data_IF_163348011445
#
_entry.id   IF_163348011445
#
_cell.length_a   1.000
_cell.length_b   1.000
_cell.length_c   1.000
_cell.angle_alpha   90.00
_cell.angle_beta   90.00
_cell.angle_gamma   90.00
#
_symmetry.space_group_name_H-M   'P 1'
#
loop_
_entity.id
_entity.type
_entity.pdbx_description
1 polymer ?
#
# COMPACT_ATOMS: atom_id res chain seq x y z
N UNK A 1 17.15 0.91 6.33
CA UNK A 1 16.76 0.13 5.83
C UNK A 1 16.17 -1.26 7.12
N UNK A 2 16.87 -1.28 8.38
CA UNK A 2 16.94 -1.80 9.22
C UNK A 2 15.47 -1.91 9.78
N UNK A 3 14.41 -0.86 9.85
CA UNK A 3 13.19 -0.51 10.24
C UNK A 3 12.75 -1.32 9.61
N UNK A 4 12.65 -1.09 7.87
CA UNK A 4 11.17 -1.25 7.13
C UNK A 4 12.25 -2.52 6.51
N UNK A 5 13.01 -3.40 6.09
CA UNK A 5 13.76 -4.58 5.13
C UNK A 5 12.92 -5.71 6.39
N UNK A 6 13.06 -5.67 7.44
CA UNK A 6 12.42 -7.06 8.35
C UNK A 6 10.98 -6.96 8.10
N UNK A 7 10.46 -5.66 8.07
CA UNK A 7 8.84 -6.11 7.47
C UNK A 7 8.49 -6.48 6.71
N UNK A 8 9.20 -6.18 5.49
CA UNK A 8 8.83 -7.07 4.49
C UNK A 8 9.05 -8.30 3.89
N UNK A 9 10.14 -8.64 4.30
CA UNK A 9 10.84 -9.90 3.93
C UNK A 9 11.23 -11.11 4.81
N UNK A 10 10.93 -10.43 6.12
CA UNK A 10 11.21 -10.54 7.71
C UNK A 10 12.75 -10.76 8.45
N UNK A 11 12.93 -11.28 9.62
CA UNK A 11 14.00 -10.59 10.30
C UNK A 11 15.29 -11.35 10.00
N UNK A 12 15.00 -12.95 9.65
CA UNK A 12 16.25 -13.47 8.97
C UNK A 12 16.76 -13.24 8.03
N UNK A 13 15.71 -13.15 6.54
CA UNK A 13 16.22 -12.60 5.53
C UNK A 13 16.91 -11.01 6.03
N UNK A 14 16.46 -10.56 5.98
CA UNK A 14 16.91 -8.96 6.57
C UNK A 14 18.25 -8.81 7.06
N UNK A 15 18.51 -9.62 7.85
CA UNK A 15 19.69 -9.75 8.38
C UNK A 15 20.57 -10.13 7.64
N UNK A 16 20.71 -11.49 7.38
CA UNK A 16 21.32 -11.88 6.18
C UNK A 16 21.85 -10.87 4.87
N UNK A 17 20.54 -10.28 4.11
CA UNK A 17 20.48 -9.68 2.96
C UNK A 17 21.58 -8.11 3.57
N UNK A 18 21.49 -7.59 4.79
CA UNK A 18 22.25 -6.93 5.65
C UNK A 18 23.66 -7.10 5.42
N UNK A 19 24.15 -7.91 6.64
CA UNK A 19 25.51 -8.22 7.19
C UNK A 19 26.45 -9.20 5.63
N UNK A 20 25.57 -9.70 4.82
CA UNK A 20 26.54 -10.34 3.67
C UNK A 20 26.67 -9.11 2.49
N UNK A 21 25.94 -8.30 2.64
CA UNK A 21 25.86 -7.03 1.53
C UNK A 21 25.46 -7.97 0.20
N UNK A 22 24.36 -8.59 0.17
CA UNK A 22 23.96 -9.46 -0.89
C UNK A 22 23.19 -8.29 -2.10
N UNK A 23 23.43 -8.64 -3.45
CA UNK A 23 23.03 -7.67 -4.28
C UNK A 23 22.09 -9.07 -4.85
N UNK A 24 20.93 -8.81 -4.93
CA UNK A 24 19.41 -9.48 -5.66
C UNK A 24 19.20 -8.97 -6.71
N UNK A 25 18.68 -9.63 -7.97
CA UNK A 25 18.12 -10.01 -8.96
C UNK A 25 16.59 -9.28 -8.75
N UNK A 26 15.88 -8.51 -9.62
CA UNK A 26 14.69 -7.73 -9.57
C UNK A 26 13.83 -9.29 -9.41
N UNK A 27 13.78 -10.75 -9.97
CA UNK A 27 13.08 -11.57 -9.32
C UNK A 27 13.42 -12.36 -7.84
N UNK A 28 14.46 -12.47 -7.75
CA UNK A 28 14.73 -13.07 -6.35
C UNK A 28 14.09 -11.89 -5.53
N UNK A 29 14.23 -10.45 -5.41
CA UNK A 29 13.42 -9.12 -4.64
C UNK A 29 12.00 -9.20 -5.11
N UNK A 30 11.44 -9.97 -5.95
CA UNK A 30 9.93 -10.33 -5.93
C UNK A 30 9.62 -11.50 -5.10
N UNK A 31 10.33 -12.41 -5.40
CA UNK A 31 10.01 -14.03 -4.62
C UNK A 31 10.32 -13.73 -3.15
N UNK A 32 11.11 -12.71 -2.36
CA UNK A 32 11.11 -12.49 -0.76
C UNK A 32 9.80 -11.56 -0.21
N UNK A 33 9.25 -10.96 -1.53
CA UNK A 33 7.81 -9.81 -1.13
C UNK A 33 8.76 -8.56 -1.12
N UNK A 34 9.90 -8.37 -1.40
CA UNK A 34 10.16 -7.07 -1.54
C UNK A 34 9.89 -5.89 -2.67
N UNK A 35 9.45 -5.93 -3.90
CA UNK A 35 8.87 -5.75 -4.71
C UNK A 35 7.92 -7.07 -4.63
N UNK A 36 7.28 -6.14 -5.90
CA UNK A 36 5.79 -6.47 -6.13
C UNK A 36 5.54 -7.19 -7.43
N UNK A 37 6.71 -6.82 -8.28
CA UNK A 37 6.30 -6.42 -10.44
C UNK A 37 7.64 -6.69 -10.57
N UNK A 38 8.13 -7.59 -11.54
CA UNK A 38 9.23 -7.68 -12.66
C UNK A 38 8.64 -7.17 -13.97
N UNK A 39 8.86 -6.33 -15.03
CA UNK A 39 9.06 -6.13 -16.27
C UNK A 39 9.94 -6.53 -16.90
N UNK A 40 10.38 -6.62 -17.83
CA UNK A 40 11.35 -5.76 -19.34
C UNK A 40 11.68 -4.68 -18.58
N UNK A 41 12.93 -4.14 -18.70
CA UNK A 41 13.45 -3.01 -18.83
C UNK A 41 12.76 -1.83 -19.76
N UNK A 42 12.17 -2.44 -20.50
CA UNK A 42 11.77 -1.37 -21.72
C UNK A 42 10.30 -1.22 -21.18
N UNK A 43 9.49 -2.15 -20.73
CA UNK A 43 8.66 -1.89 -20.17
C UNK A 43 8.13 -1.18 -18.99
N UNK A 44 8.91 -0.79 -18.08
CA UNK A 44 8.56 -0.27 -16.90
C UNK A 44 8.24 0.94 -16.91
N UNK A 45 7.97 1.99 -17.77
CA UNK A 45 7.27 2.99 -17.87
C UNK A 45 5.96 2.61 -17.88
N UNK A 46 5.93 2.01 -19.06
CA UNK A 46 4.50 1.85 -19.46
C UNK A 46 3.70 1.23 -18.61
N UNK A 47 3.95 0.30 -17.91
CA UNK A 47 3.43 -0.81 -16.77
C UNK A 47 3.38 0.55 -15.88
N UNK A 48 4.30 1.19 -14.89
CA UNK A 48 4.12 2.29 -14.53
C UNK A 48 2.55 3.01 -14.85
N UNK A 49 2.98 3.82 -16.22
CA UNK A 49 1.93 4.79 -16.12
C UNK A 49 0.58 3.95 -16.32
N UNK A 50 0.28 2.28 -16.49
CA UNK A 50 -1.19 1.92 -16.18
C UNK A 50 -1.40 1.20 -15.12
N UNK A 51 -0.48 0.98 -14.28
CA UNK A 51 -0.75 0.86 -12.28
C UNK A 51 -0.95 2.71 -11.99
N UNK A 52 -0.72 3.55 -12.62
CA UNK A 52 -0.87 5.05 -12.24
C UNK A 52 -2.19 5.40 -12.79
N UNK A 53 -2.69 5.14 -13.75
CA UNK A 53 -4.07 5.05 -14.75
C UNK A 53 -5.14 4.64 -13.94
N UNK A 54 -5.12 3.15 -13.26
CA UNK A 54 -6.05 2.25 -12.18
C UNK A 54 -6.23 3.30 -10.95
N UNK A 55 -5.14 3.75 -10.79
CA UNK A 55 -4.93 4.51 -9.18
C UNK A 55 -5.74 5.91 -9.64
N UNK A 56 -5.43 6.67 -10.48
CA UNK A 56 -6.61 7.83 -11.02
C UNK A 56 -7.90 7.31 -10.53
N UNK A 57 -8.33 6.38 -11.53
CA UNK A 57 -9.74 5.95 -11.99
C UNK A 57 -10.20 5.77 -10.44
N UNK A 58 -9.59 5.20 -9.40
CA UNK A 58 -10.52 4.78 -8.01
C UNK A 58 -10.42 6.42 -7.33
N UNK A 59 -11.80 6.11 -6.21
CA UNK A 59 -12.02 7.00 -5.26
C UNK A 59 -11.04 7.64 -5.05
N UNK A 60 -11.01 8.98 -4.95
CA UNK A 60 -9.60 10.10 -4.15
C UNK A 60 -9.51 9.34 -2.49
N UNK A 61 -10.88 9.54 -1.92
CA UNK A 61 -11.48 9.44 -0.82
C UNK A 61 -10.20 8.15 -0.08
N UNK A 62 -11.00 7.01 -0.79
CA UNK A 62 -10.71 5.92 -0.46
C UNK A 62 -9.26 5.53 -0.98
N UNK A 63 -8.60 5.93 -1.45
CA UNK A 63 -6.79 6.06 -1.62
C UNK A 63 -6.40 6.72 -0.75
N UNK A 64 -6.69 7.37 -0.50
CA UNK A 64 -6.23 8.66 0.58
C UNK A 64 -6.50 7.69 1.61
N UNK A 65 -7.40 7.09 2.43
CA UNK A 65 -7.46 6.98 3.77
C UNK A 65 -7.00 5.46 3.42
N UNK A 66 -6.67 4.10 2.58
CA UNK A 66 -5.90 3.48 2.29
C UNK A 66 -4.14 3.22 2.81
N UNK A 67 -3.80 4.37 2.47
CA UNK A 67 -2.63 4.90 2.22
C UNK A 67 -2.33 5.24 3.76
N UNK A 68 -3.06 6.33 4.16
CA UNK A 68 -2.55 6.76 5.93
C UNK A 68 -3.02 5.85 6.46
N UNK A 69 -4.26 4.83 6.80
CA UNK A 69 -3.78 3.67 7.36
C UNK A 69 -2.87 2.89 7.22
N UNK A 70 -2.49 2.38 6.11
CA UNK A 70 -1.33 1.47 6.07
C UNK A 70 0.10 2.23 6.56
N UNK A 71 0.40 3.70 5.87
CA UNK A 71 1.00 4.30 7.36
C UNK A 71 1.31 3.77 8.44
N UNK A 72 -0.11 4.51 9.12
CA UNK A 72 -0.11 4.84 10.56
C UNK A 72 0.17 3.29 11.01
N UNK A 73 -0.67 2.14 10.86
CA UNK A 73 -0.71 1.14 11.27
C UNK A 73 0.85 -0.01 10.80
N UNK A 74 1.64 0.53 9.98
CA UNK A 74 2.68 -0.12 9.89
C UNK A 74 3.70 -0.65 10.94
N UNK A 75 3.65 0.53 11.78
CA UNK A 75 4.28 0.64 12.90
C UNK A 75 4.18 0.34 14.00
N UNK A 76 2.33 0.51 14.70
CA UNK A 76 1.59 0.07 15.65
C UNK A 76 1.37 -1.20 16.40
N UNK A 77 1.97 -1.15 17.61
CA UNK A 77 2.37 -2.54 17.77
C UNK A 77 0.94 -2.64 18.89
N UNK A 78 -0.10 -1.96 18.89
CA UNK A 78 -0.94 -2.12 19.67
C UNK A 78 -2.41 -2.33 18.48
N UNK A 79 -2.39 -3.56 18.49
CA UNK A 79 -4.07 -4.12 17.88
C UNK A 79 -5.15 -3.27 17.84
N UNK A 80 -5.80 -3.09 19.14
CA UNK A 80 -6.65 -1.87 19.44
C UNK A 80 -6.65 -0.47 18.40
N UNK A 81 -5.94 -0.04 18.32
CA UNK A 81 -5.34 1.23 17.97
C UNK A 81 -5.44 1.14 16.37
N UNK A 82 -5.14 0.30 15.98
CA UNK A 82 -4.86 0.25 14.39
C UNK A 82 -6.30 -0.47 14.17
N UNK A 83 -7.21 -1.50 14.79
CA UNK A 83 -9.01 -1.17 14.21
C UNK A 83 -9.22 -0.38 14.74
N UNK A 84 -9.18 0.59 15.53
CA UNK A 84 -10.24 1.89 15.62
C UNK A 84 -9.94 2.67 14.15
N UNK A 85 -8.76 3.16 14.19
CA UNK A 85 -8.31 3.71 12.83
C UNK A 85 -9.29 3.20 12.05
N UNK A 86 -8.82 1.80 11.46
CA UNK A 86 -9.90 0.99 10.16
C UNK A 86 -11.15 1.38 10.53
N UNK A 87 -11.97 1.19 11.54
CA UNK A 87 -12.97 1.72 11.49
C UNK A 87 -13.52 2.61 11.50
N UNK A 88 -12.94 3.92 11.91
CA UNK A 88 -12.87 5.10 12.26
C UNK A 88 -12.84 5.68 10.14
N UNK A 89 -11.86 5.11 9.40
CA UNK A 89 -11.83 5.56 8.22
C UNK A 89 -13.21 4.88 7.32
N UNK A 90 -13.54 3.69 7.74
CA UNK A 90 -14.37 2.79 6.82
C UNK A 90 -15.88 4.12 7.28
N UNK A 91 -16.23 4.11 8.42
CA UNK A 91 -16.93 5.49 8.49
C UNK A 91 -17.04 6.48 8.08
N UNK A 92 -15.63 7.22 8.04
CA UNK A 92 -15.80 8.51 6.76
C UNK A 92 -16.50 8.17 5.13
N UNK A 93 -16.18 6.71 4.89
CA UNK A 93 -15.79 6.15 3.66
C UNK A 93 -17.11 6.36 3.51
N UNK A 94 -17.66 5.82 4.29
CA UNK A 94 -19.63 5.58 3.99
C UNK A 94 -20.15 6.61 4.35
N UNK A 95 -20.18 7.72 5.44
CA UNK A 95 -20.67 8.87 4.97
C UNK A 95 -20.50 9.64 3.48
N UNK A 96 -19.08 9.64 3.13
CA UNK A 96 -18.32 10.04 2.02
C UNK A 96 -19.64 9.54 1.29
N UNK A 97 -19.88 8.41 0.53
CA UNK A 97 -20.59 7.84 -0.05
C UNK A 97 -22.19 8.45 -0.46
N UNK A 98 -22.85 8.03 1.78
CA UNK A 98 -23.81 8.12 1.31
C UNK A 98 -24.28 9.67 1.07
N UNK A 99 -23.30 10.68 1.23
CA UNK A 99 -23.43 12.46 0.95
C UNK A 99 -23.48 12.37 -0.73
N UNK A 100 -22.25 11.74 -1.34
CA UNK A 100 -22.63 12.14 -3.17
C UNK A 100 -23.95 11.30 -3.52
N UNK A 101 -24.30 10.24 -2.97
CA UNK A 101 -25.86 9.64 -3.25
C UNK A 101 -26.95 10.41 -3.09
N UNK A 102 -27.00 11.21 -1.80
CA UNK A 102 -27.83 11.66 -1.58
C UNK A 102 -28.11 13.62 -2.57
N UNK A 103 -26.87 13.69 -2.90
CA UNK A 103 -26.63 14.93 -3.70
C UNK A 103 -26.93 14.40 -5.32
N UNK A 104 -26.53 13.28 -5.58
CA UNK A 104 -27.30 12.90 -7.19
C UNK A 104 -28.69 12.48 -6.72
N UNK A 105 -29.11 12.61 -6.15
CA UNK A 105 -30.53 12.01 -5.75
C UNK A 105 -30.93 13.93 -5.73
N UNK A 106 -30.34 14.30 -5.09
CA UNK A 106 -31.29 15.74 -5.12
C UNK A 106 -30.93 16.57 -6.28
N UNK A 107 -30.78 16.08 -7.43
CA UNK A 107 -30.25 16.81 -8.79
C UNK A 107 -31.26 16.02 -9.86
N UNK A 108 -32.02 15.03 -9.35
CA UNK A 108 -33.18 14.31 -10.25
C UNK A 108 -34.50 14.57 -9.59
#
# INVERSE_FOLDING_TARGET
>A
CTALLPRLVGYGRALDICLTSQKLTAQEAKDIGLITRVVPDEQVLDEAIKVGETLAAAPRLQMRLTRDLFQKNALEPDTNAYLQRETDAFIEMLRAIKKARDADAAKS
#
